data_IF_765259275684
#
_entry.id   IF_765259275684
#
_cell.length_a   1.000
_cell.length_b   1.000
_cell.length_c   1.000
_cell.angle_alpha   90.00
_cell.angle_beta   90.00
_cell.angle_gamma   90.00
#
_symmetry.space_group_name_H-M   'P 1'
#
loop_
_entity.id
_entity.type
_entity.pdbx_description
1 polymer ?
#
# COMPACT_ATOMS: atom_id res chain seq x y z
N UNK A 1 -44.16 -3.82 31.92
CA UNK A 1 -43.12 -3.48 30.32
C UNK A 1 -43.04 -4.90 30.58
N UNK A 2 -43.42 -5.24 29.25
CA UNK A 2 -43.30 -6.67 28.96
C UNK A 2 -41.87 -6.36 28.37
N UNK A 3 -40.63 -7.11 28.70
CA UNK A 3 -39.58 -7.12 27.92
C UNK A 3 -40.01 -8.41 26.26
N UNK A 4 -40.30 -7.45 25.40
CA UNK A 4 -40.05 -8.54 24.14
C UNK A 4 -38.32 -8.75 24.26
N UNK A 5 -38.05 -10.03 24.92
CA UNK A 5 -37.13 -10.68 24.15
C UNK A 5 -36.92 -10.55 22.62
N UNK A 6 -35.88 -10.06 21.81
CA UNK A 6 -35.74 -10.41 20.63
C UNK A 6 -35.50 -11.90 20.60
N UNK A 7 -36.05 -12.71 19.16
CA UNK A 7 -35.62 -14.08 19.52
C UNK A 7 -34.16 -13.95 18.70
N UNK A 8 -33.39 -14.75 19.80
CA UNK A 8 -32.08 -15.09 19.55
C UNK A 8 -31.66 -15.74 17.49
N UNK A 9 -31.65 -14.08 17.10
CA UNK A 9 -31.64 -15.02 15.11
C UNK A 9 -29.46 -15.73 15.35
N UNK A 10 -29.96 -16.74 15.47
CA UNK A 10 -28.67 -17.76 14.61
C UNK A 10 -27.70 -16.92 13.53
N UNK A 11 -26.26 -17.05 13.89
CA UNK A 11 -25.86 -16.41 12.70
C UNK A 11 -25.53 -17.60 11.23
N UNK A 12 -26.28 -17.61 10.39
CA UNK A 12 -26.48 -18.33 9.39
C UNK A 12 -25.75 -17.93 8.21
N UNK A 13 -24.26 -18.49 7.78
CA UNK A 13 -24.04 -17.95 6.45
C UNK A 13 -24.29 -18.15 5.32
N UNK A 14 -25.46 -18.92 4.97
CA UNK A 14 -25.75 -19.10 4.16
C UNK A 14 -27.24 -18.22 3.73
N UNK A 15 -27.39 -17.19 4.55
CA UNK A 15 -28.15 -16.00 4.72
C UNK A 15 -27.43 -14.98 4.46
N UNK A 16 -26.24 -14.72 4.52
CA UNK A 16 -25.88 -13.56 4.19
C UNK A 16 -25.89 -13.39 2.84
N UNK A 17 -26.35 -11.78 2.43
CA UNK A 17 -26.22 -11.03 1.21
C UNK A 17 -25.48 -11.45 0.10
N UNK A 18 -23.83 -11.09 0.71
CA UNK A 18 -22.90 -11.30 -0.06
C UNK A 18 -23.15 -12.44 -0.84
N UNK A 19 -23.29 -13.75 -0.23
CA UNK A 19 -23.43 -15.06 -0.64
C UNK A 19 -24.31 -15.71 -1.57
N UNK A 20 -25.45 -14.54 -2.49
CA UNK A 20 -26.55 -15.00 -2.84
C UNK A 20 -26.26 -16.06 -3.68
N UNK A 21 -25.48 -15.92 -4.51
CA UNK A 21 -24.91 -16.72 -5.90
C UNK A 21 -24.29 -18.50 -5.75
N UNK A 22 -23.88 -18.41 -4.52
CA UNK A 22 -22.94 -19.17 -3.48
C UNK A 22 -23.53 -20.02 -2.24
N UNK A 23 -24.81 -19.52 -2.12
CA UNK A 23 -25.53 -20.16 -0.98
C UNK A 23 -25.41 -21.75 -0.59
N UNK A 24 -25.26 -22.29 -1.22
CA UNK A 24 -25.60 -23.66 -1.39
C UNK A 24 -23.51 -24.54 -1.35
N UNK A 25 -23.10 -22.78 -0.93
CA UNK A 25 -21.66 -23.69 -0.58
C UNK A 25 -21.42 -23.69 1.61
N UNK A 26 -22.64 -22.25 1.51
CA UNK A 26 -22.68 -22.25 2.99
C UNK A 26 -23.98 -22.68 3.44
N UNK A 27 -25.10 -22.85 3.17
CA UNK A 27 -25.93 -24.05 4.04
C UNK A 27 -25.30 -25.05 4.41
N UNK A 28 -26.22 -25.05 5.84
CA UNK A 28 -25.76 -26.33 6.63
C UNK A 28 -24.23 -27.11 6.94
N UNK A 29 -23.10 -25.86 6.98
CA UNK A 29 -21.85 -25.95 7.10
C UNK A 29 -20.99 -26.81 5.94
N UNK A 30 -21.71 -26.60 4.97
CA UNK A 30 -21.14 -27.54 3.69
C UNK A 30 -19.60 -26.92 3.08
N UNK A 31 -19.58 -25.29 3.42
CA UNK A 31 -18.00 -25.51 2.64
C UNK A 31 -16.64 -25.91 3.10
N UNK A 32 -16.87 -26.15 4.85
CA UNK A 32 -15.63 -26.87 5.33
C UNK A 32 -15.93 -28.51 5.02
N UNK A 33 -17.43 -29.15 4.80
CA UNK A 33 -17.37 -30.47 4.64
C UNK A 33 -16.92 -30.39 3.23
N UNK A 34 -16.94 -30.00 2.17
CA UNK A 34 -16.57 -29.70 0.55
C UNK A 34 -14.96 -29.24 0.59
N UNK A 35 -14.35 -28.38 1.10
CA UNK A 35 -13.09 -28.35 1.47
C UNK A 35 -12.57 -29.63 1.89
N UNK A 36 -12.84 -30.32 2.88
CA UNK A 36 -12.06 -31.46 3.57
C UNK A 36 -12.27 -32.07 2.44
N UNK A 37 -13.74 -32.83 1.94
CA UNK A 37 -13.78 -33.60 1.17
C UNK A 37 -12.41 -33.41 -0.19
N UNK A 38 -12.02 -32.63 -0.95
CA UNK A 38 -11.13 -32.47 -1.51
C UNK A 38 -9.95 -32.77 -0.58
N UNK A 39 -9.68 -31.84 0.19
CA UNK A 39 -8.48 -32.18 0.59
C UNK A 39 -7.91 -33.73 1.16
N UNK A 40 -9.39 -34.38 1.50
CA UNK A 40 -8.36 -36.19 1.60
C UNK A 40 -8.31 -36.35 0.45
N UNK A 41 -9.26 -36.52 -0.39
CA UNK A 41 -8.81 -37.45 -1.82
C UNK A 41 -7.60 -36.49 -2.35
N UNK A 42 -7.48 -35.52 -2.21
CA UNK A 42 -5.95 -34.86 -2.52
C UNK A 42 -4.60 -35.35 -1.82
N UNK A 43 -4.79 -36.18 -0.64
CA UNK A 43 -3.87 -36.29 0.49
C UNK A 43 -3.81 -37.76 -0.02
N UNK A 44 -4.56 -38.73 -0.62
CA UNK A 44 -4.78 -39.47 -1.56
C UNK A 44 -4.41 -39.93 -2.84
N UNK A 45 -4.16 -38.88 -3.13
CA UNK A 45 -3.35 -39.39 -4.68
C UNK A 45 -4.85 -39.30 -5.62
N UNK A 46 -6.06 -39.19 -5.54
CA UNK A 46 -7.42 -39.48 -5.80
C UNK A 46 -8.22 -38.59 -6.45
N UNK A 47 -7.65 -38.00 -7.53
CA UNK A 47 -8.01 -36.69 -8.32
C UNK A 47 -9.46 -37.47 -9.40
N UNK A 48 -9.73 -38.81 -9.06
CA UNK A 48 -10.45 -39.38 -9.60
C UNK A 48 -11.93 -38.88 -9.01
N UNK A 49 -11.94 -39.11 -7.74
CA UNK A 49 -12.77 -38.61 -6.37
C UNK A 49 -12.84 -37.12 -6.52
N UNK A 50 -12.03 -36.03 -6.54
CA UNK A 50 -12.10 -34.85 -6.47
C UNK A 50 -12.73 -34.30 -7.70
N UNK A 51 -12.74 -34.50 -9.05
CA UNK A 51 -13.84 -33.54 -10.08
C UNK A 51 -15.35 -34.02 -9.58
N UNK A 52 -16.05 -34.86 -9.74
CA UNK A 52 -17.35 -34.99 -9.34
C UNK A 52 -17.84 -34.34 -8.05
N UNK A 53 -16.86 -34.40 -6.94
CA UNK A 53 -16.88 -32.93 -6.13
C UNK A 53 -17.04 -31.90 -6.54
N UNK A 54 -16.11 -31.66 -6.99
CA UNK A 54 -16.18 -29.96 -7.12
C UNK A 54 -17.43 -29.64 -8.53
N UNK A 55 -17.62 -30.75 -9.67
CA UNK A 55 -18.39 -30.43 -10.70
C UNK A 55 -19.94 -30.87 -9.55
N UNK A 56 -20.19 -31.49 -8.78
CA UNK A 56 -21.57 -31.28 -8.14
C UNK A 56 -21.54 -30.19 -7.31
N UNK A 57 -20.74 -29.34 -7.23
CA UNK A 57 -21.02 -28.36 -6.23
C UNK A 57 -20.70 -27.26 -7.49
N UNK A 58 -20.43 -27.35 -8.84
CA UNK A 58 -21.04 -26.22 -9.35
C UNK A 58 -22.37 -26.40 -9.78
N UNK A 59 -23.03 -27.47 -9.87
CA UNK A 59 -24.36 -27.86 -10.44
C UNK A 59 -25.01 -27.12 -9.76
N UNK A 60 -25.09 -27.43 -8.25
CA UNK A 60 -25.64 -26.37 -7.56
C UNK A 60 -25.54 -25.19 -7.44
N UNK A 61 -24.18 -24.51 -7.40
CA UNK A 61 -24.10 -22.54 -7.64
C UNK A 61 -24.59 -22.21 -9.31
N UNK A 62 -24.40 -23.27 -10.16
CA UNK A 62 -25.00 -22.74 -11.57
C UNK A 62 -26.55 -22.68 -11.78
N UNK A 63 -27.41 -23.58 -10.87
CA UNK A 63 -28.50 -23.55 -10.52
C UNK A 63 -28.99 -22.60 -9.93
N UNK A 64 -28.33 -22.43 -8.83
CA UNK A 64 -28.66 -21.01 -7.75
C UNK A 64 -28.59 -19.46 -8.79
N UNK A 65 -27.54 -19.41 -9.90
CA UNK A 65 -27.23 -18.39 -10.76
C UNK A 65 -28.52 -18.23 -11.53
N UNK A 66 -28.85 -19.60 -12.60
CA UNK A 66 -29.61 -19.41 -13.39
C UNK A 66 -31.41 -18.93 -12.77
N UNK A 67 -31.76 -19.47 -11.62
CA UNK A 67 -32.75 -19.26 -10.82
C UNK A 67 -32.98 -18.00 -10.21
N UNK A 68 -31.88 -17.38 -9.92
CA UNK A 68 -31.92 -16.05 -9.01
C UNK A 68 -31.18 -14.78 -9.78
N UNK A 69 -30.88 -15.28 -11.53
CA UNK A 69 -29.56 -13.65 -11.97
C UNK A 69 -30.69 -13.00 -12.16
N UNK A 70 -30.18 -11.96 -12.00
CA UNK A 70 -31.11 -10.74 -12.49
C UNK A 70 -29.79 -9.76 -13.17
N UNK A 71 -30.93 -9.37 -14.35
CA UNK A 71 -29.78 -8.18 -15.39
C UNK A 71 -28.53 -7.37 -14.36
N UNK A 72 -29.31 -6.55 -13.59
CA UNK A 72 -28.13 -5.84 -12.41
C UNK A 72 -27.20 -6.34 -11.90
N UNK A 73 -27.50 -8.24 -11.65
CA UNK A 73 -26.44 -8.53 -10.21
C UNK A 73 -25.39 -8.86 -11.07
N UNK A 74 -25.10 -8.80 -12.59
CA UNK A 74 -23.64 -9.66 -13.19
C UNK A 74 -22.75 -9.27 -12.71
N UNK A 75 -22.59 -8.23 -11.70
CA UNK A 75 -21.02 -8.13 -11.18
C UNK A 75 -21.23 -8.71 -9.61
N UNK A 76 -22.61 -8.65 -9.03
CA UNK A 76 -22.04 -9.31 -7.91
C UNK A 76 -22.26 -10.76 -8.19
N UNK A 77 -22.72 -11.56 -9.36
CA UNK A 77 -22.94 -12.35 -9.54
C UNK A 77 -21.01 -13.10 -10.07
N UNK A 78 -20.46 -12.27 -10.71
CA UNK A 78 -19.16 -12.34 -10.80
C UNK A 78 -18.03 -12.26 -9.88
N UNK A 79 -18.18 -11.88 -8.65
CA UNK A 79 -17.33 -11.59 -7.59
C UNK A 79 -17.73 -13.11 -6.92
N UNK A 80 -19.07 -13.27 -6.85
CA UNK A 80 -19.41 -15.03 -6.02
C UNK A 80 -18.99 -16.26 -6.28
N UNK A 81 -18.55 -15.95 -8.13
CA UNK A 81 -18.19 -17.35 -9.14
C UNK A 81 -16.52 -17.32 -9.08
N UNK A 82 -16.25 -16.02 -8.98
CA UNK A 82 -14.89 -15.64 -8.95
C UNK A 82 -14.23 -16.36 -7.99
N UNK A 83 -14.69 -15.82 -6.54
CA UNK A 83 -14.35 -16.48 -5.45
C UNK A 83 -14.37 -18.05 -4.96
N UNK A 84 -15.66 -18.78 -5.80
CA UNK A 84 -15.41 -20.01 -5.82
C UNK A 84 -14.09 -20.52 -6.39
N UNK A 85 -14.37 -20.27 -7.74
CA UNK A 85 -12.77 -20.67 -8.02
C UNK A 85 -11.61 -20.26 -7.89
N UNK A 86 -11.36 -18.91 -6.99
CA UNK A 86 -10.51 -18.75 -6.26
C UNK A 86 -9.81 -19.45 -5.39
N UNK A 87 -10.73 -20.11 -4.34
CA UNK A 87 -10.84 -20.88 -3.48
C UNK A 87 -10.71 -22.32 -3.65
N UNK A 88 -10.99 -23.08 -4.59
CA UNK A 88 -10.79 -23.66 -5.79
C UNK A 88 -8.56 -23.60 -6.45
N UNK A 89 -8.60 -22.80 -6.83
CA UNK A 89 -7.38 -22.66 -6.94
C UNK A 89 -6.29 -22.84 -5.89
N UNK A 90 -6.39 -22.07 -4.80
CA UNK A 90 -5.77 -22.37 -3.84
C UNK A 90 -5.65 -23.34 -3.18
N UNK A 91 -6.65 -24.20 -2.99
CA UNK A 91 -6.75 -25.46 -2.64
C UNK A 91 -5.83 -26.83 -3.60
N UNK A 92 -6.06 -26.58 -4.90
CA UNK A 92 -5.31 -27.23 -5.33
C UNK A 92 -4.01 -26.85 -5.72
N UNK A 93 -3.72 -25.45 -5.62
CA UNK A 93 -2.27 -24.91 -5.54
C UNK A 93 -1.40 -25.35 -4.71
N UNK A 94 -2.35 -25.16 -3.64
CA UNK A 94 -1.25 -25.38 -2.62
C UNK A 94 -0.43 -26.38 -1.79
N UNK A 95 0.87 -26.76 -1.78
CA UNK A 95 1.77 -28.05 -1.54
C UNK A 95 0.96 -29.30 -1.17
N UNK A 96 1.09 -30.15 -1.78
CA UNK A 96 0.78 -31.23 -1.54
C UNK A 96 0.71 -32.68 -2.10
N UNK A 97 0.88 -33.26 -2.28
CA UNK A 97 1.15 -34.62 -2.88
C UNK A 97 0.86 -35.00 -4.11
N UNK A 98 -0.11 -34.35 -4.38
CA UNK A 98 -0.20 -34.72 -5.99
C UNK A 98 0.80 -34.12 -6.97
N UNK A 99 0.48 -35.14 -8.00
CA UNK A 99 1.66 -35.69 -8.70
C UNK A 99 1.51 -33.88 -9.80
N UNK A 100 2.79 -33.65 -10.76
CA UNK A 100 2.27 -32.18 -11.30
C UNK A 100 1.23 -32.51 -12.20
N UNK A 101 1.27 -33.64 -13.12
CA UNK A 101 0.24 -33.96 -14.11
C UNK A 101 -1.47 -34.21 -13.52
N UNK A 102 -1.73 -35.11 -12.05
CA UNK A 102 -2.74 -34.88 -11.93
C UNK A 102 -3.21 -33.16 -11.61
N UNK A 103 -2.08 -32.37 -11.22
CA UNK A 103 -3.00 -30.92 -10.83
C UNK A 103 -2.55 -30.45 -11.72
N UNK A 104 -2.26 -30.27 -12.79
CA UNK A 104 -2.60 -29.74 -14.00
C UNK A 104 -3.65 -30.08 -14.53
N UNK A 105 -3.97 -31.40 -14.51
CA UNK A 105 -5.51 -31.82 -15.04
C UNK A 105 -6.66 -31.37 -14.07
N UNK A 106 -6.75 -31.54 -13.20
CA UNK A 106 -7.71 -30.45 -12.37
C UNK A 106 -8.00 -29.27 -12.41
N UNK A 107 -6.70 -28.46 -12.62
CA UNK A 107 -6.62 -27.21 -12.99
C UNK A 107 -7.30 -26.93 -14.47
N UNK A 108 -7.09 -27.73 -15.31
CA UNK A 108 -7.63 -27.56 -16.55
C UNK A 108 -9.19 -27.30 -16.51
N UNK A 109 -9.72 -28.80 -15.95
CA UNK A 109 -10.96 -29.28 -15.90
C UNK A 109 -11.80 -28.16 -14.87
N UNK A 110 -11.28 -27.47 -13.98
CA UNK A 110 -11.97 -26.14 -13.39
C UNK A 110 -11.82 -25.37 -14.41
N UNK A 111 -10.67 -24.50 -14.79
CA UNK A 111 -10.80 -23.97 -16.10
C UNK A 111 -11.69 -24.04 -17.14
N UNK A 112 -12.02 -25.39 -17.77
CA UNK A 112 -13.34 -25.52 -18.36
C UNK A 112 -14.31 -25.11 -17.82
N UNK A 113 -14.88 -25.20 -16.71
CA UNK A 113 -15.91 -24.61 -15.93
C UNK A 113 -16.84 -23.10 -15.99
N UNK A 114 -15.62 -22.05 -16.36
CA UNK A 114 -15.81 -21.36 -16.43
C UNK A 114 -16.52 -20.76 -17.63
N UNK A 115 -16.32 -21.78 -18.77
CA UNK A 115 -17.51 -21.55 -19.84
C UNK A 115 -18.62 -21.82 -19.77
N UNK A 116 -18.91 -22.95 -18.90
CA UNK A 116 -20.30 -23.28 -18.59
C UNK A 116 -20.97 -22.75 -17.38
N UNK A 117 -20.34 -21.29 -17.03
CA UNK A 117 -20.81 -20.30 -15.75
C UNK A 117 -22.42 -20.14 -16.37
N UNK A 118 -23.44 -20.05 -16.04
CA UNK A 118 -24.67 -19.48 -16.63
C UNK A 118 -24.52 -17.83 -16.85
N UNK A 119 -25.51 -17.28 -17.31
CA UNK A 119 -26.39 -15.67 -17.32
C UNK A 119 -25.21 -14.06 -17.98
N UNK A 120 -23.90 -15.01 -17.33
CA UNK A 120 -22.76 -13.65 -17.40
C UNK A 120 -22.29 -13.98 -18.85
N UNK A 121 -22.27 -12.20 -19.39
CA UNK A 121 -21.93 -12.31 -20.84
C UNK A 121 -20.99 -11.72 -20.75
N UNK A 122 -20.23 -10.90 -19.97
CA UNK A 122 -18.52 -11.18 -20.10
C UNK A 122 -17.47 -12.00 -19.12
N UNK A 123 -17.67 -13.19 -19.75
CA UNK A 123 -17.40 -14.28 -18.62
C UNK A 123 -15.70 -13.99 -18.36
N UNK A 124 -15.05 -13.77 -19.45
CA UNK A 124 -13.65 -13.38 -19.38
C UNK A 124 -13.05 -11.74 -18.04
N UNK A 125 -13.68 -10.51 -18.25
CA UNK A 125 -13.88 -10.07 -17.48
C UNK A 125 -13.78 -10.62 -15.98
N UNK A 126 -14.86 -11.42 -16.09
CA UNK A 126 -14.99 -12.05 -14.68
C UNK A 126 -14.17 -12.71 -13.95
N UNK A 127 -13.59 -13.76 -15.17
CA UNK A 127 -12.81 -14.56 -14.72
C UNK A 127 -11.33 -13.60 -14.48
N UNK A 128 -10.74 -13.09 -15.24
CA UNK A 128 -9.62 -12.26 -15.25
C UNK A 128 -8.22 -12.99 -15.55
N UNK A 129 -7.32 -12.79 -15.16
CA UNK A 129 -5.53 -13.61 -14.95
C UNK A 129 -5.93 -14.24 -13.61
N UNK A 130 -5.70 -15.74 -13.70
CA UNK A 130 -4.68 -16.56 -12.46
C UNK A 130 -3.79 -16.52 -11.61
N UNK A 131 -2.93 -15.58 -11.37
CA UNK A 131 -2.14 -15.22 -10.99
C UNK A 131 -2.38 -14.60 -9.52
N UNK A 132 -1.17 -14.99 -8.47
CA UNK A 132 -1.53 -14.45 -7.42
C UNK A 132 -1.92 -13.05 -7.38
N UNK A 133 -1.41 -11.60 -8.43
CA UNK A 133 -1.76 -10.48 -8.06
C UNK A 133 -3.51 -10.25 -8.12
N UNK A 134 -3.58 -11.01 -9.57
CA UNK A 134 -5.36 -10.66 -10.10
C UNK A 134 -6.26 -11.48 -9.09
N UNK A 135 -5.79 -12.20 -8.48
CA UNK A 135 -6.49 -13.59 -7.56
C UNK A 135 -6.73 -12.26 -5.90
N UNK A 136 -5.11 -11.92 -5.19
CA UNK A 136 -5.33 -11.05 -4.26
C UNK A 136 -6.49 -9.58 -4.64
N UNK A 137 -5.89 -8.62 -5.81
CA UNK A 137 -7.04 -8.11 -6.10
C UNK A 137 -8.55 -8.48 -5.99
N UNK A 138 -9.43 -9.35 -6.81
CA UNK A 138 -10.28 -9.77 -6.94
C UNK A 138 -11.12 -10.27 -5.35
N UNK A 139 -10.06 -10.98 -4.41
CA UNK A 139 -10.11 -11.02 -2.62
C UNK A 139 -10.56 -9.86 -2.14
N UNK A 140 -9.90 -8.73 -2.72
CA UNK A 140 -10.08 -7.20 -1.64
C UNK A 140 -11.28 -6.93 -2.08
N UNK A 141 -11.79 -6.74 -3.78
CA UNK A 141 -12.38 -6.27 -4.02
C UNK A 141 -14.05 -6.72 -3.47
N UNK A 142 -14.03 -8.16 -3.47
CA UNK A 142 -14.98 -9.07 -2.75
C UNK A 142 -15.57 -8.73 -1.65
N UNK A 143 -14.06 -8.74 -0.92
CA UNK A 143 -14.06 -8.32 0.77
C UNK A 143 -14.92 -7.06 0.93
N UNK A 144 -14.57 -6.01 0.01
CA UNK A 144 -15.04 -4.82 0.12
C UNK A 144 -16.59 -4.53 0.15
N UNK A 145 -17.43 -5.04 -0.94
CA UNK A 145 -18.55 -5.30 -1.13
C UNK A 145 -19.40 -6.13 -0.21
N UNK A 146 -18.68 -7.31 0.07
CA UNK A 146 -19.07 -8.39 0.98
C UNK A 146 -19.39 -7.90 2.33
N UNK A 147 -18.65 -6.84 2.88
CA UNK A 147 -18.57 -5.97 4.23
C UNK A 147 -19.66 -4.64 4.37
N UNK A 148 -19.77 -4.01 3.08
CA UNK A 148 -21.28 -3.22 2.70
C UNK A 148 -22.71 -4.49 2.91
N UNK A 149 -22.50 -5.66 1.96
CA UNK A 149 -23.68 -6.22 1.83
C UNK A 149 -24.25 -6.91 3.22
N UNK A 150 -23.34 -7.26 3.92
CA UNK A 150 -23.26 -8.38 5.33
C UNK A 150 -23.48 -6.96 6.74
N UNK A 151 -23.23 -6.04 6.20
CA UNK A 151 -23.45 -5.09 7.69
C UNK A 151 -24.91 -4.77 8.31
N UNK A 152 -25.51 -5.83 8.25
CA UNK A 152 -26.14 -5.50 9.83
C UNK A 152 -26.11 -7.11 10.32
N UNK A 153 -25.29 -7.99 9.96
CA UNK A 153 -24.91 -9.41 9.75
C UNK A 153 -23.58 -8.99 10.67
N UNK A 154 -22.76 -8.14 10.08
CA UNK A 154 -21.58 -7.75 11.20
C UNK A 154 -21.69 -7.42 12.38
N UNK A 155 -23.01 -6.30 12.35
CA UNK A 155 -23.43 -5.66 13.58
C UNK A 155 -23.94 -5.92 14.80
N UNK A 156 -24.67 -7.39 14.34
CA UNK A 156 -25.62 -8.47 14.66
C UNK A 156 -24.73 -9.38 15.42
N UNK A 157 -23.49 -9.84 15.11
CA UNK A 157 -22.79 -11.16 15.27
C UNK A 157 -20.90 -11.03 15.02
N UNK A 158 -20.34 -9.54 15.53
CA UNK A 158 -19.17 -9.40 15.36
C UNK A 158 -18.23 -10.35 15.35
N UNK A 159 -18.32 -11.28 16.40
CA UNK A 159 -17.09 -12.24 16.18
C UNK A 159 -17.40 -13.03 15.68
N UNK A 160 -18.75 -13.89 15.58
CA UNK A 160 -19.22 -14.79 14.15
C UNK A 160 -18.50 -14.73 12.67
N UNK A 161 -19.26 -13.19 12.67
CA UNK A 161 -18.49 -13.40 11.60
C UNK A 161 -16.94 -12.61 11.15
N UNK A 162 -16.42 -12.65 12.12
CA UNK A 162 -14.54 -12.75 12.00
C UNK A 162 -14.25 -14.10 11.93
N UNK A 163 -15.32 -14.71 12.76
CA UNK A 163 -14.91 -16.38 12.12
C UNK A 163 -15.17 -16.76 11.05
N UNK A 164 -16.46 -16.38 10.72
CA UNK A 164 -16.20 -16.69 9.23
C UNK A 164 -15.27 -16.41 8.29
N UNK A 165 -14.94 -14.74 7.91
CA UNK A 165 -13.80 -14.14 7.24
C UNK A 165 -12.65 -15.19 7.58
N UNK A 166 -12.20 -15.71 8.53
CA UNK A 166 -10.97 -16.61 8.78
C UNK A 166 -11.57 -17.90 7.67
N UNK A 167 -12.30 -18.47 8.17
CA UNK A 167 -12.65 -19.56 7.22
C UNK A 167 -13.12 -19.49 5.82
N UNK A 168 -13.96 -17.86 5.12
CA UNK A 168 -13.86 -17.97 3.91
C UNK A 168 -12.89 -17.34 3.27
N UNK A 169 -11.58 -16.85 3.39
CA UNK A 169 -10.77 -16.42 3.23
C UNK A 169 -8.73 -17.01 3.60
N UNK A 170 -8.61 -17.93 4.59
CA UNK A 170 -7.70 -18.64 4.75
C UNK A 170 -7.25 -19.29 4.17
N UNK A 171 -7.70 -20.30 3.49
CA UNK A 171 -6.79 -21.07 2.33
C UNK A 171 -6.59 -20.07 1.27
N UNK A 172 -7.57 -19.35 0.89
CA UNK A 172 -7.15 -17.67 -0.59
C UNK A 172 -5.47 -17.35 -0.03
N UNK A 173 -5.55 -16.86 1.29
CA UNK A 173 -4.61 -16.08 2.12
C UNK A 173 -3.45 -17.30 2.01
N UNK A 174 -3.63 -18.16 2.42
CA UNK A 174 -2.07 -19.18 2.91
C UNK A 174 -1.85 -19.52 1.54
N UNK A 175 -2.29 -19.06 0.61
CA UNK A 175 -1.85 -19.52 -1.31
C UNK A 175 -1.26 -18.35 -1.79
N UNK A 176 -2.19 -17.04 -1.55
CA UNK A 176 -1.72 -15.38 -2.22
C UNK A 176 -0.35 -15.12 -1.11
N UNK A 177 -0.51 -15.00 0.05
CA UNK A 177 0.06 -14.23 0.78
C UNK A 177 0.98 -15.31 1.99
N UNK A 178 2.06 -16.66 0.87
CA UNK A 178 2.34 -17.42 2.34
C UNK A 178 3.23 -16.50 3.56
N UNK A 179 4.05 -15.42 2.59
CA UNK A 179 4.83 -15.08 3.32
C UNK A 179 4.29 -13.74 4.35
N UNK A 180 3.47 -13.69 4.54
CA UNK A 180 2.83 -12.51 5.29
C UNK A 180 3.33 -10.82 5.15
N UNK A 181 3.75 -10.65 4.00
CA UNK A 181 4.34 -9.26 3.42
C UNK A 181 3.51 -8.76 2.78
N UNK A 182 2.78 -9.31 2.19
CA UNK A 182 1.61 -8.46 1.24
C UNK A 182 0.59 -7.49 1.92
N UNK A 183 0.85 -5.97 1.14
CA UNK A 183 0.15 -4.78 1.61
C UNK A 183 -0.86 -4.74 0.44
N UNK A 184 -1.48 -4.10 0.71
CA UNK A 184 -2.85 -3.44 -0.07
C UNK A 184 -2.90 -2.05 -0.36
N UNK A 185 -2.83 -1.49 -1.25
CA UNK A 185 -3.56 0.08 -1.53
C UNK A 185 -4.72 -0.57 -2.44
N UNK A 186 -5.74 0.66 -1.73
CA UNK A 186 -6.94 0.80 -2.44
C UNK A 186 -7.00 2.53 -2.48
N UNK A 187 -7.12 3.08 -3.81
CA UNK A 187 -6.59 4.64 -4.21
C UNK A 187 -7.46 4.95 -5.43
N UNK A 188 -8.88 5.69 -5.10
CA UNK A 188 -9.39 6.29 -6.17
C UNK A 188 -10.23 7.66 -5.49
N UNK A 189 -10.95 8.55 -6.40
CA UNK A 189 -11.32 9.88 -5.91
C UNK A 189 -12.08 9.51 -4.77
N UNK A 190 -12.81 8.52 -4.11
CA UNK A 190 -13.54 8.48 -3.22
C UNK A 190 -13.02 7.46 -2.10
N UNK A 191 -11.91 6.79 -2.57
CA UNK A 191 -11.48 5.78 -1.55
C UNK A 191 -9.83 6.05 -1.19
N UNK A 192 -9.73 5.65 -0.27
CA UNK A 192 -8.14 5.83 0.31
C UNK A 192 -7.78 4.46 1.11
N UNK A 193 -7.61 3.34 1.05
CA UNK A 193 -7.27 2.63 2.00
C UNK A 193 -5.76 1.81 1.78
N UNK A 194 -5.22 1.43 3.20
CA UNK A 194 -3.90 1.00 3.34
C UNK A 194 -3.92 0.17 4.19
N UNK A 195 -2.93 -1.09 3.80
CA UNK A 195 -3.22 -2.09 5.13
C UNK A 195 -2.79 -3.27 4.51
N UNK A 196 -1.76 -4.33 5.37
CA UNK A 196 -1.84 -5.55 5.65
C UNK A 196 -2.61 -6.34 4.88
N UNK A 197 -2.07 -7.01 3.61
CA UNK A 197 -3.52 -7.78 2.97
C UNK A 197 -4.33 -8.58 4.08
N UNK A 198 -3.70 -9.62 4.79
CA UNK A 198 -4.35 -10.47 6.10
C UNK A 198 -5.28 -9.28 7.04
N UNK A 199 -4.44 -8.63 7.36
CA UNK A 199 -5.63 -7.79 8.27
C UNK A 199 -6.99 -7.05 7.92
N UNK A 200 -6.30 -6.80 6.18
CA UNK A 200 -7.82 -6.48 5.86
C UNK A 200 -8.85 -7.47 5.84
N UNK A 201 -8.55 -8.41 5.02
CA UNK A 201 -9.82 -9.28 4.48
C UNK A 201 -9.90 -10.06 5.95
N UNK A 202 -9.17 -9.99 6.83
CA UNK A 202 -10.09 -10.81 8.10
C UNK A 202 -10.25 -10.28 9.22
N UNK A 203 -10.92 -8.78 8.70
CA UNK A 203 -11.22 -7.62 9.46
C UNK A 203 -12.52 -6.83 9.06
N UNK A 204 -13.55 -7.25 9.80
CA UNK A 204 -14.83 -6.43 9.12
C UNK A 204 -14.86 -5.11 9.58
N UNK A 205 -13.72 -4.02 9.81
CA UNK A 205 -13.77 -2.90 9.80
C UNK A 205 -13.24 -1.85 8.68
N UNK A 206 -13.18 -2.22 7.90
CA UNK A 206 -13.16 -1.88 6.43
C UNK A 206 -14.17 -1.61 5.36
N UNK A 207 -15.68 -1.64 6.04
CA UNK A 207 -16.96 -0.75 5.92
C UNK A 207 -17.33 0.45 4.72
N UNK A 208 -17.43 0.02 3.63
CA UNK A 208 -17.54 1.39 2.85
C UNK A 208 -18.58 1.33 2.27
N UNK A 209 -19.61 2.50 2.16
CA UNK A 209 -20.96 2.54 1.59
C UNK A 209 -20.38 4.15 0.09
N UNK A 210 -19.85 4.43 -0.03
CA UNK A 210 -19.32 5.05 -1.29
C UNK A 210 -19.01 4.56 -2.40
N UNK A 211 -19.82 4.71 -3.53
CA UNK A 211 -19.93 4.53 -4.45
C UNK A 211 -18.86 3.40 -5.05
N UNK A 212 -19.16 2.24 -4.50
CA UNK A 212 -18.79 0.65 -4.35
C UNK A 212 -18.72 -0.07 -5.83
N UNK A 213 -19.75 0.75 -7.08
CA UNK A 213 -19.98 0.20 -8.11
C UNK A 213 -19.24 0.81 -9.03
N UNK A 214 -18.48 2.20 -8.62
CA UNK A 214 -17.34 2.49 -9.49
C UNK A 214 -16.10 1.99 -9.30
N UNK A 215 -15.69 1.17 -8.19
CA UNK A 215 -14.48 0.39 -7.45
C UNK A 215 -14.45 -0.76 -8.84
N UNK A 216 -12.97 -0.53 -9.31
CA UNK A 216 -12.45 -1.90 -9.78
C UNK A 216 -11.27 -2.28 -9.36
N UNK A 217 -10.70 -3.19 -9.98
CA UNK A 217 -9.38 -3.91 -9.75
C UNK A 217 -8.04 -2.60 -10.18
N UNK A 218 -8.32 -2.44 -10.84
CA UNK A 218 -7.07 -1.06 -11.05
C UNK A 218 -7.00 0.03 -10.34
N UNK A 219 -8.37 0.31 -9.44
CA UNK A 219 -7.75 1.32 -8.32
C UNK A 219 -7.02 0.22 -7.36
N UNK A 220 -6.87 -1.18 -7.61
CA UNK A 220 -6.21 -1.99 -6.26
C UNK A 220 -4.99 -1.92 -6.60
N UNK A 221 -3.64 -2.26 -5.63
CA UNK A 221 -2.45 -2.46 -5.73
C UNK A 221 -1.95 -3.30 -4.70
N UNK A 222 -1.34 -4.19 -4.95
CA UNK A 222 -0.75 -5.07 -3.78
C UNK A 222 0.55 -5.08 -4.52
N UNK A 223 1.67 -5.16 -3.06
CA UNK A 223 2.98 -5.24 -2.63
C UNK A 223 3.37 -5.77 -1.84
N UNK A 224 4.30 -6.43 -1.57
CA UNK A 224 5.39 -6.38 -0.68
C UNK A 224 6.34 -5.20 -0.15
N UNK A 225 6.35 -4.64 -0.64
CA UNK A 225 7.24 -3.23 -0.95
C UNK A 225 6.62 -2.36 -0.42
N UNK A 226 6.82 -1.80 1.21
CA UNK A 226 5.71 -0.85 2.03
C UNK A 226 6.15 0.51 1.59
N UNK A 227 7.66 0.53 1.19
CA UNK A 227 8.01 2.42 0.57
C UNK A 227 7.95 2.25 -0.77
N UNK A 228 7.64 1.26 -1.43
CA UNK A 228 7.26 1.96 -2.60
C UNK A 228 5.60 2.18 -2.95
N UNK A 229 4.81 1.79 -2.57
CA UNK A 229 3.63 1.52 -1.95
C UNK A 229 3.06 2.86 -1.23
N UNK A 230 4.03 2.87 0.16
CA UNK A 230 3.96 4.42 0.68
C UNK A 230 4.16 6.16 -0.54
N UNK A 231 5.49 6.01 -1.36
CA UNK A 231 5.44 6.66 -2.31
C UNK A 231 4.44 7.04 -2.96
N UNK A 232 3.54 5.84 -3.63
CA UNK A 232 3.10 5.69 -4.89
C UNK A 232 1.63 6.72 -4.44
N UNK A 233 1.04 6.85 -3.52
CA UNK A 233 0.30 7.51 -2.76
C UNK A 233 -0.20 8.76 -3.89
N UNK A 234 -1.13 9.31 -4.15
CA UNK A 234 -1.28 10.72 -4.70
C UNK A 234 -1.97 11.52 -3.72
N UNK A 235 -1.17 12.78 -4.01
CA UNK A 235 -2.09 13.96 -2.95
C UNK A 235 -3.03 14.63 -4.32
N UNK A 236 -3.16 13.90 -5.56
CA UNK A 236 -3.73 14.85 -6.74
C UNK A 236 -5.74 14.60 -6.87
N UNK A 237 -5.54 13.29 -6.11
CA UNK A 237 -6.77 12.54 -6.05
C UNK A 237 -7.78 13.54 -5.42
N UNK A 238 -7.75 14.68 -4.58
CA UNK A 238 -8.65 14.92 -3.07
C UNK A 238 -8.96 16.32 -4.02
N UNK A 239 -9.17 16.49 -5.19
CA UNK A 239 -9.32 17.86 -6.01
C UNK A 239 -10.54 18.33 -5.99
N UNK A 240 -11.41 16.96 -5.98
CA UNK A 240 -13.13 17.13 -6.14
C UNK A 240 -14.27 17.92 -4.93
N UNK A 241 -13.88 19.02 -4.85
CA UNK A 241 -15.26 19.36 -4.21
C UNK A 241 -16.57 19.06 -3.89
N UNK A 242 -16.78 17.73 -4.51
CA UNK A 242 -18.13 17.16 -4.79
C UNK A 242 -18.28 16.30 -3.43
N UNK A 243 -17.27 15.68 -3.30
CA UNK A 243 -17.19 14.30 -2.48
C UNK A 243 -17.09 14.87 -1.19
N UNK A 244 -18.36 14.95 -0.22
CA UNK A 244 -18.67 15.68 1.11
C UNK A 244 -18.05 14.43 2.04
N UNK A 245 -17.63 13.35 1.62
CA UNK A 245 -17.43 12.21 2.38
C UNK A 245 -16.60 10.90 1.48
N UNK A 246 -15.16 10.93 1.43
CA UNK A 246 -14.69 9.48 1.43
C UNK A 246 -14.35 9.31 2.33
N UNK A 247 -13.83 7.61 1.90
CA UNK A 247 -14.01 6.79 2.86
C UNK A 247 -12.33 6.16 2.55
N UNK A 248 -11.17 6.42 3.99
CA UNK A 248 -10.76 6.69 4.46
C UNK A 248 -10.03 5.80 5.39
N UNK A 249 -9.31 5.01 5.58
CA UNK A 249 -8.71 4.11 6.69
C UNK A 249 -7.77 5.32 7.66
N UNK A 250 -7.22 5.69 8.86
CA UNK A 250 -6.77 6.32 9.52
C UNK A 250 -4.89 6.29 9.14
N UNK A 251 -4.71 4.68 8.75
CA UNK A 251 -2.79 4.89 8.17
C UNK A 251 -3.00 5.58 6.83
N UNK A 252 -3.83 5.65 6.25
CA UNK A 252 -4.11 6.28 4.85
C UNK A 252 -3.75 8.00 4.84
N UNK A 253 -4.91 8.38 5.37
CA UNK A 253 -4.63 9.37 6.25
C UNK A 253 -3.25 10.17 6.87
N UNK A 254 -2.72 9.67 7.84
CA UNK A 254 -1.91 9.77 8.57
C UNK A 254 -0.52 10.06 6.96
N UNK A 255 -0.39 8.76 6.44
CA UNK A 255 0.69 9.07 5.58
C UNK A 255 0.36 10.26 4.45
N UNK A 256 -0.66 10.72 4.06
CA UNK A 256 -1.32 11.42 3.10
C UNK A 256 -0.79 13.07 4.24
N UNK A 257 -1.07 13.28 5.50
CA UNK A 257 -0.18 14.38 6.28
C UNK A 257 1.30 14.22 5.75
N UNK A 258 2.06 13.00 6.47
CA UNK A 258 3.05 13.19 5.93
C UNK A 258 3.83 13.50 4.84
N UNK A 259 3.37 12.93 3.67
CA UNK A 259 3.59 13.29 2.49
C UNK A 259 3.56 14.71 2.20
N UNK A 260 2.44 15.62 2.54
CA UNK A 260 1.92 17.20 2.71
C UNK A 260 3.06 17.63 3.65
N UNK A 261 3.58 17.45 4.77
CA UNK A 261 4.39 17.44 5.62
C UNK A 261 5.46 17.91 5.22
N UNK A 262 6.26 16.85 4.55
CA UNK A 262 7.47 16.70 4.04
C UNK A 262 7.82 17.67 2.54
N UNK A 263 6.40 18.15 1.91
CA UNK A 263 6.56 18.75 0.93
C UNK A 263 6.52 20.18 1.35
N UNK A 264 6.17 20.22 2.52
CA UNK A 264 5.78 21.95 2.47
C UNK A 264 7.31 22.14 3.60
N UNK A 265 7.91 20.85 3.97
CA UNK A 265 9.43 21.27 4.72
C UNK A 265 9.90 21.09 3.37
N UNK A 266 10.02 20.74 2.60
CA UNK A 266 11.09 20.92 1.40
C UNK A 266 10.66 21.90 0.62
N UNK A 267 9.95 22.82 0.41
CA UNK A 267 9.33 23.97 -0.12
C UNK A 267 10.22 25.24 0.61
N UNK A 268 10.21 24.83 1.97
CA UNK A 268 10.53 26.03 2.99
C UNK A 268 12.28 26.25 2.77
N UNK A 269 12.55 24.60 2.75
CA UNK A 269 14.18 24.82 2.44
C UNK A 269 14.36 25.57 1.27
N UNK A 270 13.68 24.93 0.12
CA UNK A 270 13.89 25.63 -1.16
C UNK A 270 13.92 27.07 -0.89
N UNK A 271 12.68 27.76 -0.41
CA UNK A 271 12.74 28.85 -0.14
C UNK A 271 13.97 29.72 0.31
N UNK A 272 14.19 28.84 1.75
CA UNK A 272 15.42 29.55 2.00
C UNK A 272 16.61 29.64 1.48
N UNK A 273 16.96 28.67 0.89
CA UNK A 273 18.11 28.11 -0.01
C UNK A 273 18.18 29.48 -1.08
N UNK A 274 17.30 29.56 -2.37
CA UNK A 274 16.87 30.88 -2.87
C UNK A 274 17.06 32.12 -2.13
N UNK A 275 16.10 32.25 -0.84
CA UNK A 275 16.88 33.49 -0.48
C UNK A 275 18.41 33.82 0.35
N UNK A 276 19.16 32.81 0.77
CA UNK A 276 20.63 32.91 1.21
C UNK A 276 21.09 33.08 -0.67
N UNK A 277 20.70 32.26 -1.87
CA UNK A 277 21.95 32.38 -2.57
C UNK A 277 21.49 33.89 -3.36
N UNK A 278 19.95 34.35 -3.39
CA UNK A 278 20.14 35.68 -4.07
C UNK A 278 20.99 36.47 -3.07
N UNK A 279 20.49 36.60 -1.40
CA UNK A 279 21.30 37.75 -1.02
C UNK A 279 22.74 37.45 -0.91
N UNK A 280 23.20 36.14 -1.05
CA UNK A 280 24.70 35.83 -1.54
C UNK A 280 25.30 36.90 -3.00
N UNK A 281 24.45 37.07 -3.84
CA UNK A 281 24.36 37.27 -5.36
C UNK A 281 24.54 38.88 -5.11
N UNK A 282 23.90 39.61 -4.13
CA UNK A 282 23.82 41.00 -3.85
C UNK A 282 25.26 40.85 -3.24
N UNK A 283 25.66 40.44 -2.17
CA UNK A 283 26.64 40.75 -1.39
C UNK A 283 28.09 40.20 -2.42
N UNK A 284 28.06 39.29 -3.52
CA UNK A 284 29.56 39.47 -4.72
C UNK A 284 29.00 40.88 -5.73
N UNK A 285 27.98 40.98 -5.98
CA UNK A 285 27.65 42.34 -7.00
C UNK A 285 27.91 43.63 -5.81
N UNK A 286 27.64 43.96 -4.91
CA UNK A 286 28.47 45.24 -4.30
C UNK A 286 29.60 44.76 -3.85
N UNK A 287 30.25 43.72 -3.50
CA UNK A 287 31.62 43.87 -3.54
C UNK A 287 32.82 43.95 -5.09
N UNK A 288 32.34 43.57 -6.13
CA UNK A 288 32.80 43.77 -7.06
C UNK A 288 32.12 44.91 -7.64
N UNK A 289 31.64 45.18 -7.84
CA UNK A 289 30.98 46.59 -8.68
C UNK A 289 30.89 47.74 -7.74
N UNK A 290 30.45 47.98 -6.28
CA UNK A 290 30.84 48.98 -5.47
C UNK A 290 31.94 49.30 -4.60
N UNK A 291 32.28 50.65 -4.79
CA UNK A 291 33.60 51.15 -4.16
C UNK A 291 33.98 50.41 -2.70
N UNK A 292 33.09 49.49 -2.01
CA UNK A 292 33.43 49.06 -0.87
C UNK A 292 34.91 48.19 -1.29
N UNK A 293 35.21 47.74 -2.03
CA UNK A 293 36.59 46.65 -2.17
C UNK A 293 37.48 47.73 -2.28
N UNK A 294 37.86 48.36 -3.06
CA UNK A 294 38.56 49.79 -2.53
C UNK A 294 38.82 50.72 -1.25
N UNK A 295 37.60 50.33 -0.55
CA UNK A 295 37.66 50.75 0.84
C UNK A 295 38.14 49.61 1.72
N UNK A 296 37.76 48.63 1.53
CA UNK A 296 38.31 47.26 2.15
C UNK A 296 40.20 47.10 2.04
N UNK A 297 40.07 47.35 0.55
CA UNK A 297 41.45 47.34 0.73
C UNK A 297 42.10 48.13 1.15
N UNK A 298 42.13 49.55 1.50
CA UNK A 298 42.83 50.65 1.75
C UNK A 298 42.59 50.53 3.33
N UNK A 299 41.43 50.31 3.99
CA UNK A 299 41.77 49.70 5.77
C UNK A 299 42.62 48.31 5.65
N UNK A 300 42.83 47.63 5.02
CA UNK A 300 43.75 46.27 5.58
C UNK A 300 44.81 47.04 5.14
N UNK A 301 45.27 48.18 3.94
CA UNK A 301 46.90 48.11 3.87
C UNK A 301 46.97 49.22 4.40
N UNK A 302 45.74 49.93 5.70
CA UNK A 302 46.44 51.04 6.46
C UNK A 302 46.59 50.13 8.11
N UNK A 303 45.99 49.04 7.87
CA UNK A 303 46.12 48.44 9.27
C UNK A 303 47.91 47.32 9.25
N UNK A 304 48.34 47.48 7.97
CA UNK A 304 50.16 46.54 7.61
C UNK A 304 50.49 48.26 7.87
N UNK A 305 50.56 49.33 7.23
CA UNK A 305 51.26 50.18 7.79
C UNK A 305 51.31 50.60 9.42
N UNK A 306 49.97 50.59 10.24
CA UNK A 306 50.20 50.67 11.69
C UNK A 306 50.93 49.52 12.10
N UNK A 307 50.73 47.76 11.96
CA UNK A 307 52.19 47.26 12.72
C UNK A 307 53.45 47.59 12.23
N UNK A 308 53.62 47.80 10.59
CA UNK A 308 55.11 47.95 10.33
C UNK A 308 55.45 49.25 11.14
N UNK A 309 54.81 50.11 11.47
CA UNK A 309 55.33 51.70 12.44
C UNK A 309 55.78 51.53 13.53
N UNK A 310 54.69 50.60 14.14
CA UNK A 310 54.63 49.73 15.50
C UNK A 310 56.20 48.91 15.76
N UNK A 311 56.26 48.24 14.81
CA UNK A 311 57.60 47.52 14.60
C UNK A 311 59.36 48.47 14.47
N UNK A 312 58.70 49.40 13.65
CA UNK A 312 60.10 50.16 13.63
C UNK A 312 60.19 51.42 14.94
N UNK A 313 59.04 51.20 15.60
CA UNK A 313 59.27 52.51 16.34
C UNK A 313 60.19 51.33 17.52
N UNK A 314 59.35 50.72 18.52
CA UNK A 314 59.84 50.02 19.17
C UNK A 314 61.67 49.41 18.58
N UNK A 315 61.86 49.15 17.79
CA UNK A 315 63.13 48.84 17.37
C UNK A 315 63.93 49.89 16.69
N UNK A 316 63.35 51.06 16.98
CA UNK A 316 64.46 52.86 16.94
C UNK A 316 64.61 53.19 18.56
N UNK A 317 63.76 52.39 19.40
CA UNK A 317 64.30 53.04 21.13
C UNK A 317 64.92 52.05 21.43
N UNK A 318 65.62 51.14 20.83
CA UNK A 318 66.80 50.14 21.44
C UNK A 318 68.04 50.57 20.78
N UNK A 319 68.36 51.01 20.13
CA UNK A 319 69.14 51.45 19.83
C UNK A 319 69.91 52.72 20.16
N UNK A 320 69.08 53.82 20.36
CA UNK A 320 69.75 54.68 20.95
C UNK A 320 70.59 55.16 22.63
N UNK A 321 70.60 54.15 22.98
CA UNK A 321 71.24 53.93 24.84
C UNK A 321 72.18 53.07 24.55
N UNK A 322 73.23 52.84 23.55
CA UNK A 322 74.32 51.71 24.33
C UNK A 322 75.85 52.38 23.61
N UNK A 323 76.10 53.71 24.71
CA UNK A 323 77.45 54.05 24.81
C UNK A 323 78.28 53.64 25.86
N UNK A 324 79.27 52.64 25.36
CA UNK A 324 80.38 52.92 26.47
C UNK A 324 81.44 51.86 25.73
N UNK A 325 83.08 51.90 25.21
CA UNK A 325 83.79 51.56 25.86
C UNK A 325 84.13 49.65 24.81
N UNK A 326 84.70 49.55 23.68
CA UNK A 326 85.11 48.12 23.47
C UNK A 326 85.76 48.36 21.99
N UNK A 327 87.36 49.17 22.20
CA UNK A 327 87.70 48.94 20.64
C UNK A 327 88.00 47.52 20.12
N UNK A 328 87.85 47.45 18.82
CA UNK A 328 87.61 45.86 18.50
C UNK A 328 88.26 46.45 16.60
N UNK A 329 89.07 46.62 15.90
CA UNK A 329 89.60 46.36 14.48
C UNK A 329 88.31 45.94 13.35
N UNK A 330 88.10 46.80 12.40
CA UNK A 330 87.30 46.54 11.21
C UNK A 330 88.21 45.56 10.44
N UNK A 331 87.68 44.60 9.78
CA UNK A 331 88.29 43.79 8.41
C UNK A 331 87.12 44.47 7.38
N UNK A 332 87.35 45.14 6.56
CA UNK A 332 86.53 45.28 5.39
C UNK A 332 87.09 43.89 4.29
N UNK A 333 85.98 43.42 3.79
CA UNK A 333 86.83 43.06 2.65
C UNK A 333 85.57 43.07 1.53
N UNK A 334 85.57 42.95 0.63
CA UNK A 334 84.89 44.03 -0.88
C UNK A 334 83.90 42.93 -1.17
N UNK A 335 82.87 42.88 -1.88
CA UNK A 335 81.96 42.43 -3.07
C UNK A 335 82.22 41.62 -3.52
N UNK A 336 81.85 39.96 -3.60
CA UNK A 336 81.18 39.67 -4.92
C UNK A 336 79.31 39.27 -4.86
#
# INVERSE_FOLDING_TARGET
>A
MVGTEMPSRDFEEGVLPSNFYIKSLYKEKNLKKHIQQIEENKSNNNSVKIIPIINSKFGEIFQEIKEGFRNDDEIMCCRNISYYFDLLYAIIKSPSRLSNDITNNLLYQIEHKWNEVPEIKNKDECKGETDLDSTSKRCVLKHIHDLKMDMDAIKAFPEKYTTYLNEKWGKIIRYTNSDDKLYIKIENDFMGIIEKYNHFLLSPDFICDIKLDDLSTDDITISTNWDSLMSSISLEKFTTRDYVKGCYNKRYIDMLKNKSLNIQKMNNILSIGIAILGFSFILIFLYRFSPLSSFIHRYTKKKIELDENISNDVMSELYDNYDDGGSYVTYQSVSH
#
